data_IF_020023948786
#
_entry.id   IF_020023948786
#
_cell.length_a   1.000
_cell.length_b   1.000
_cell.length_c   1.000
_cell.angle_alpha   90.00
_cell.angle_beta   90.00
_cell.angle_gamma   90.00
#
_symmetry.space_group_name_H-M   'P 1'
#
loop_
_entity.id
_entity.type
_entity.pdbx_description
1 polymer ?
#
# COMPACT_ATOMS: atom_id res chain seq x y z
N UNK A 1 -15.38 -2.79 28.25
CA UNK A 1 -15.31 -1.99 27.36
C UNK A 1 -16.85 -1.19 27.45
N UNK A 2 -16.69 0.26 27.43
CA UNK A 2 -18.53 0.91 27.74
C UNK A 2 -19.36 0.15 26.72
N UNK A 3 -20.06 0.03 27.36
CA UNK A 3 -21.10 -0.33 25.76
C UNK A 3 -21.73 1.08 25.07
N UNK A 4 -21.85 1.16 24.17
CA UNK A 4 -22.17 2.61 23.02
C UNK A 4 -22.96 2.99 23.73
N UNK A 5 -23.18 4.14 23.97
CA UNK A 5 -24.39 5.11 24.82
C UNK A 5 -25.48 5.76 23.34
N UNK A 6 -24.47 6.13 21.65
CA UNK A 6 -25.33 6.51 20.76
C UNK A 6 -24.65 5.68 19.42
N UNK A 7 -24.83 5.94 18.52
CA UNK A 7 -24.41 5.55 17.06
C UNK A 7 -23.23 6.49 16.79
N UNK A 8 -22.84 7.77 17.34
CA UNK A 8 -21.70 8.53 17.03
C UNK A 8 -20.64 7.76 18.27
N UNK A 9 -21.18 7.43 19.41
CA UNK A 9 -19.89 6.73 20.23
C UNK A 9 -19.36 5.08 19.43
N UNK A 10 -20.26 4.74 19.05
CA UNK A 10 -20.33 3.34 18.20
C UNK A 10 -18.86 3.50 17.24
N UNK A 11 -19.42 4.78 16.34
CA UNK A 11 -18.41 4.93 15.23
C UNK A 11 -17.30 5.66 15.68
N UNK A 12 -17.03 6.25 16.77
CA UNK A 12 -15.73 6.67 17.46
C UNK A 12 -14.83 5.28 17.91
N UNK A 13 -15.72 4.60 18.78
CA UNK A 13 -14.99 3.61 19.52
C UNK A 13 -14.19 2.37 17.67
N UNK A 14 -15.00 2.86 16.55
CA UNK A 14 -15.09 2.01 15.63
C UNK A 14 -13.61 2.32 15.52
N UNK A 15 -14.04 3.58 15.08
CA UNK A 15 -12.49 4.52 14.46
C UNK A 15 -10.94 4.29 15.08
N UNK A 16 -11.07 4.53 16.12
CA UNK A 16 -10.15 4.25 17.56
C UNK A 16 -9.39 3.12 17.83
N UNK A 17 -10.17 1.82 17.22
CA UNK A 17 -9.69 0.47 16.90
C UNK A 17 -8.97 0.51 15.82
N UNK A 18 -9.76 1.20 14.52
CA UNK A 18 -8.44 0.72 13.28
C UNK A 18 -8.01 1.39 13.18
N UNK A 19 -6.39 0.31 13.22
CA UNK A 19 -4.88 0.49 12.64
C UNK A 19 -5.01 1.25 11.23
N UNK A 20 -5.80 1.05 10.53
CA UNK A 20 -5.96 1.98 8.90
C UNK A 20 -6.01 3.18 9.45
N UNK A 21 -6.95 3.55 10.22
CA UNK A 21 -7.75 5.25 10.43
C UNK A 21 -6.50 5.75 11.06
N UNK A 22 -5.90 5.25 12.05
CA UNK A 22 -4.23 5.82 12.97
C UNK A 22 -3.67 6.26 12.61
N UNK A 23 -2.71 5.35 11.51
CA UNK A 23 -2.16 4.95 10.44
C UNK A 23 -2.67 6.88 9.38
N UNK A 24 -3.75 6.78 8.88
CA UNK A 24 -4.17 8.10 7.94
C UNK A 24 -3.94 9.32 9.04
N UNK A 25 -4.41 9.16 9.94
CA UNK A 25 -4.02 10.37 10.37
C UNK A 25 -2.85 10.60 10.88
N UNK A 26 -2.12 9.93 11.33
CA UNK A 26 -0.40 9.64 11.39
C UNK A 26 0.15 10.56 10.33
N UNK A 27 -0.35 10.11 9.13
CA UNK A 27 0.18 10.79 7.82
C UNK A 27 -0.51 11.87 7.45
N UNK A 28 -1.32 12.49 7.97
CA UNK A 28 -1.52 14.19 7.94
C UNK A 28 -0.93 14.37 8.81
N UNK A 29 -0.70 14.36 10.18
CA UNK A 29 -0.36 15.03 10.95
C UNK A 29 1.34 14.79 10.69
N UNK A 30 2.28 13.65 9.92
CA UNK A 30 3.22 14.17 9.43
C UNK A 30 3.17 15.09 8.42
N UNK A 31 2.34 15.39 6.94
CA UNK A 31 2.28 16.42 5.77
C UNK A 31 2.58 17.35 6.92
N UNK A 32 1.51 17.82 7.74
CA UNK A 32 1.58 19.19 7.91
C UNK A 32 2.65 19.64 8.99
N UNK A 33 3.11 18.78 9.68
CA UNK A 33 4.31 19.33 10.63
C UNK A 33 5.60 18.87 9.44
N UNK A 34 5.58 18.32 8.64
CA UNK A 34 6.80 18.18 7.02
C UNK A 34 7.65 16.97 8.02
N UNK A 35 7.43 16.26 8.91
CA UNK A 35 8.08 14.93 9.47
C UNK A 35 7.55 13.57 8.37
N UNK A 36 8.59 12.80 8.19
CA UNK A 36 8.42 11.90 7.65
C UNK A 36 7.21 11.01 7.44
N UNK A 37 6.46 10.42 6.69
CA UNK A 37 5.01 9.42 7.00
C UNK A 37 5.86 8.06 7.92
N UNK A 38 4.53 7.91 8.78
CA UNK A 38 4.73 6.48 9.42
C UNK A 38 4.75 5.44 8.51
N UNK A 39 5.49 4.87 8.23
CA UNK A 39 6.13 3.51 7.44
C UNK A 39 7.55 3.92 6.13
N UNK A 40 7.41 5.59 6.11
CA UNK A 40 8.59 5.89 4.88
C UNK A 40 9.94 5.61 5.97
N UNK A 41 10.71 5.02 6.26
CA UNK A 41 11.67 4.72 6.71
C UNK A 41 12.87 5.24 5.37
N UNK A 42 13.86 6.01 5.75
CA UNK A 42 14.86 6.68 4.23
C UNK A 42 14.79 4.98 3.53
N UNK A 43 14.54 4.81 2.66
CA UNK A 43 15.19 4.19 1.83
C UNK A 43 16.71 3.85 1.48
N UNK A 44 17.51 4.89 2.76
CA UNK A 44 18.62 4.92 2.73
C UNK A 44 19.46 3.69 3.37
N UNK A 45 20.34 2.60 2.37
CA UNK A 45 21.03 1.53 2.46
C UNK A 45 19.81 0.30 2.57
N UNK A 46 19.47 -0.42 1.49
CA UNK A 46 19.93 -1.51 0.74
C UNK A 46 19.20 -2.08 -0.68
N UNK A 47 19.13 -1.10 -1.90
CA UNK A 47 18.59 -1.32 -2.82
C UNK A 47 19.78 -2.31 -3.66
N UNK A 48 20.76 -2.69 -3.16
CA UNK A 48 21.28 -4.12 -3.82
C UNK A 48 20.18 -5.25 -3.74
N UNK A 49 19.63 -5.35 -5.14
CA UNK A 49 18.80 -6.19 -5.40
C UNK A 49 19.35 -7.77 -4.98
N UNK A 50 18.48 -8.13 -4.39
CA UNK A 50 18.72 -9.46 -3.98
C UNK A 50 17.74 -10.56 -4.73
N UNK A 51 18.33 -10.33 -6.00
CA UNK A 51 17.40 -11.46 -7.23
C UNK A 51 17.95 -12.68 -6.68
N UNK A 52 18.53 -13.31 -5.76
CA UNK A 52 18.65 -14.69 -5.63
C UNK A 52 17.40 -15.17 -4.41
N UNK A 53 16.72 -14.17 -3.96
CA UNK A 53 15.73 -14.78 -2.85
C UNK A 53 14.33 -14.36 -3.33
N UNK A 54 13.93 -13.68 -4.45
CA UNK A 54 12.65 -12.73 -4.91
C UNK A 54 12.23 -14.55 -5.67
N UNK A 55 10.63 -14.87 -5.24
CA UNK A 55 10.01 -16.03 -4.93
C UNK A 55 8.62 -15.45 -5.36
N UNK A 56 8.53 -14.81 -6.57
CA UNK A 56 7.22 -14.53 -7.37
C UNK A 56 6.05 -14.97 -6.56
N UNK A 57 4.65 -15.21 -6.05
CA UNK A 57 3.25 -15.26 -6.01
C UNK A 57 2.81 -15.70 -7.38
N UNK A 58 1.78 -16.79 -7.83
CA UNK A 58 0.88 -16.83 -8.70
C UNK A 58 0.30 -15.73 -9.10
N UNK A 59 0.14 -14.77 -8.45
CA UNK A 59 -0.94 -13.96 -8.78
C UNK A 59 0.14 -12.63 -10.02
N UNK A 60 1.68 -12.25 -8.84
CA UNK A 60 2.48 -11.90 -9.76
C UNK A 60 3.00 -12.29 -10.56
N UNK A 61 3.03 -13.57 -11.05
CA UNK A 61 3.29 -14.23 -12.16
C UNK A 61 2.07 -14.38 -12.92
N UNK A 62 0.79 -14.24 -12.89
CA UNK A 62 -0.02 -13.54 -14.00
C UNK A 62 -0.06 -12.61 -14.58
N UNK A 63 0.26 -11.39 -13.22
CA UNK A 63 0.28 -10.09 -13.86
C UNK A 63 1.52 -9.57 -14.52
N UNK A 64 2.53 -10.21 -14.06
CA UNK A 64 3.48 -10.42 -15.28
C UNK A 64 3.18 -10.36 -16.64
N UNK A 65 2.47 -11.58 -16.49
CA UNK A 65 2.23 -12.24 -18.14
C UNK A 65 1.49 -11.31 -18.54
N UNK A 66 0.55 -10.74 -18.39
CA UNK A 66 -0.39 -9.93 -18.93
C UNK A 66 0.12 -8.48 -19.31
N UNK A 67 0.89 -8.07 -19.14
CA UNK A 67 1.43 -6.75 -18.85
C UNK A 67 2.57 -7.11 -20.20
N UNK A 68 3.27 -8.33 -20.41
CA UNK A 68 4.29 -8.90 -21.33
C UNK A 68 3.26 -8.85 -22.81
N UNK A 69 2.11 -9.90 -22.77
CA UNK A 69 1.22 -10.33 -23.61
C UNK A 69 0.79 -8.89 -24.10
N UNK A 70 0.09 -7.67 -23.33
CA UNK A 70 -0.39 -6.74 -23.83
C UNK A 70 0.88 -5.90 -24.52
N UNK A 71 1.86 -6.17 -24.14
CA UNK A 71 3.05 -5.59 -24.96
C UNK A 71 3.34 -5.62 -26.44
N UNK A 72 3.43 -7.14 -26.17
CA UNK A 72 3.27 -8.10 -27.79
C UNK A 72 2.31 -7.98 -28.64
N UNK A 73 1.31 -8.02 -27.71
CA UNK A 73 -0.20 -7.67 -29.02
C UNK A 73 -0.74 -6.62 -29.31
N UNK A 74 0.37 -5.73 -28.36
CA UNK A 74 0.13 -4.36 -29.34
C UNK A 74 0.95 -3.94 -30.46
N UNK A 75 2.14 -4.15 -30.70
CA UNK A 75 3.45 -4.70 -30.90
C UNK A 75 3.00 -5.27 -32.85
N UNK A 76 2.05 -6.56 -32.01
CA UNK A 76 1.49 -7.38 -33.05
C UNK A 76 0.17 -6.87 -34.35
N UNK A 77 -0.69 -6.06 -33.41
CA UNK A 77 -1.54 -5.08 -34.02
C UNK A 77 -0.97 -3.94 -34.85
N UNK A 78 0.65 -3.67 -34.67
CA UNK A 78 0.80 -2.08 -35.09
C UNK A 78 0.19 -0.93 -34.23
N UNK A 79 0.16 -1.12 -33.21
CA UNK A 79 -0.42 0.15 -32.38
C UNK A 79 0.70 0.66 -31.52
N UNK A 80 1.11 1.37 -31.71
CA UNK A 80 2.03 2.39 -31.20
C UNK A 80 1.63 2.83 -30.38
#
# INVERSE_FOLDING_TARGET
MRPPTSLEDLLYQTLMKSASFHKFVQTIHAKINGIPPPGRQPAAEDVRYQYSTFAPTPVQKITAFRKVWWVEFKHCMGLK
#
